data_IF_566896523653
#
_entry.id   IF_566896523653
#
_cell.length_a   1.000
_cell.length_b   1.000
_cell.length_c   1.000
_cell.angle_alpha   90.00
_cell.angle_beta   90.00
_cell.angle_gamma   90.00
#
_symmetry.space_group_name_H-M   'P 1'
#
loop_
_entity.id
_entity.type
_entity.pdbx_description
1 polymer ?
#
# COMPACT_ATOMS: atom_id res chain seq x y z
N UNK A 1 2.91 -21.03 -16.38
CA UNK A 1 3.75 -21.06 -14.36
C UNK A 1 2.70 -20.65 -13.21
N UNK A 2 1.65 -19.61 -13.22
CA UNK A 2 1.25 -19.16 -12.47
C UNK A 2 -0.45 -20.33 -11.76
N UNK A 3 -0.74 -21.55 -12.32
CA UNK A 3 -1.31 -22.54 -11.85
C UNK A 3 -0.36 -23.33 -10.73
N UNK A 4 0.69 -23.51 -11.39
CA UNK A 4 1.36 -24.67 -10.40
C UNK A 4 2.05 -24.19 -9.19
N UNK A 5 1.85 -22.21 -8.75
CA UNK A 5 2.27 -21.77 -7.52
C UNK A 5 1.53 -21.59 -6.57
N UNK A 6 -0.18 -21.69 -7.24
CA UNK A 6 -1.25 -21.12 -5.97
C UNK A 6 -0.87 -22.23 -5.06
N UNK A 7 -0.71 -22.94 -5.05
CA UNK A 7 -0.54 -24.31 -4.14
C UNK A 7 0.59 -24.27 -3.35
N UNK A 8 1.72 -23.76 -3.43
CA UNK A 8 2.67 -23.24 -2.79
C UNK A 8 2.45 -22.23 -1.84
N UNK A 9 1.51 -20.78 -2.75
CA UNK A 9 1.57 -19.59 -2.26
C UNK A 9 0.53 -19.71 -1.08
N UNK A 10 -0.49 -21.00 -1.15
CA UNK A 10 -1.90 -21.29 -0.30
C UNK A 10 -0.78 -21.90 1.27
N UNK A 11 0.16 -22.71 0.92
CA UNK A 11 0.44 -23.45 2.04
C UNK A 11 2.00 -22.40 2.67
N UNK A 12 2.05 -21.37 2.09
CA UNK A 12 2.75 -20.34 2.84
C UNK A 12 1.75 -19.32 3.39
N UNK A 13 0.62 -19.34 3.25
CA UNK A 13 -0.41 -18.52 4.27
C UNK A 13 -0.55 -19.50 5.40
N UNK A 14 -0.41 -20.65 5.28
CA UNK A 14 -1.00 -21.69 6.35
C UNK A 14 0.16 -21.73 7.02
N UNK A 15 1.59 -21.96 6.88
CA UNK A 15 2.55 -21.94 7.47
C UNK A 15 3.00 -20.64 8.06
N UNK A 16 2.19 -19.39 7.48
CA UNK A 16 2.67 -17.94 8.43
C UNK A 16 1.47 -18.28 9.72
N UNK A 17 0.26 -18.57 9.09
CA UNK A 17 -0.37 -18.95 10.48
C UNK A 17 -0.20 -19.86 11.69
N UNK A 18 0.30 -20.42 11.33
CA UNK A 18 0.77 -21.60 12.56
C UNK A 18 2.14 -21.17 12.98
N UNK A 19 2.88 -20.04 12.98
CA UNK A 19 3.80 -19.38 13.79
C UNK A 19 3.08 -18.17 14.77
N UNK A 20 3.17 -19.32 16.40
CA UNK A 20 2.83 -18.35 17.46
C UNK A 20 3.80 -16.95 17.69
N UNK A 21 5.06 -17.07 17.29
CA UNK A 21 5.94 -16.09 17.60
C UNK A 21 6.27 -15.03 16.49
N UNK A 22 6.53 -13.48 16.26
CA UNK A 22 7.04 -12.88 15.36
C UNK A 22 6.53 -13.32 14.03
N UNK A 23 5.12 -13.30 13.87
CA UNK A 23 4.38 -13.72 12.58
C UNK A 23 4.47 -12.77 11.54
N UNK A 24 4.51 -13.12 10.69
CA UNK A 24 5.08 -11.70 9.66
C UNK A 24 3.74 -12.22 8.78
N UNK A 25 3.09 -10.27 8.49
CA UNK A 25 2.35 -9.99 7.90
C UNK A 25 2.32 -10.63 6.35
N UNK A 26 1.49 -11.01 5.67
CA UNK A 26 0.96 -11.02 4.23
C UNK A 26 0.59 -9.87 3.74
N UNK A 27 0.81 -9.09 2.94
CA UNK A 27 0.14 -8.56 1.92
C UNK A 27 -0.38 -9.06 0.25
N UNK A 28 -0.97 -9.47 -0.33
CA UNK A 28 -1.04 -10.05 -1.45
C UNK A 28 -0.77 -8.76 -3.09
N UNK A 29 -0.25 -9.15 -3.70
CA UNK A 29 0.00 -7.67 -4.34
C UNK A 29 -0.36 -8.73 -6.20
N UNK A 30 -1.55 -8.72 -6.38
CA UNK A 30 -2.02 -9.14 -7.59
C UNK A 30 -1.64 -8.09 -8.80
N UNK A 31 -1.21 -8.55 -9.59
CA UNK A 31 -1.21 -7.67 -11.24
C UNK A 31 -2.42 -7.72 -12.05
N UNK A 32 -3.46 -6.87 -12.08
CA UNK A 32 -4.49 -6.99 -12.87
C UNK A 32 -4.43 -6.25 -14.28
N UNK A 33 -4.95 -6.95 -15.43
CA UNK A 33 -4.98 -6.95 -17.04
C UNK A 33 -6.47 -7.10 -17.10
N UNK A 34 -6.82 -5.57 -17.90
CA UNK A 34 -8.07 -6.00 -18.74
C UNK A 34 -8.35 -7.40 -19.32
N UNK A 35 -9.88 -7.91 -19.20
CA UNK A 35 -9.85 -9.25 -19.88
C UNK A 35 -9.37 -10.62 -20.06
N UNK A 36 -8.26 -10.06 -18.57
CA UNK A 36 -7.73 -11.69 -18.48
C UNK A 36 -8.44 -12.16 -17.13
N UNK A 37 -7.83 -11.06 -15.76
CA UNK A 37 -8.61 -11.39 -14.85
C UNK A 37 -8.92 -9.81 -13.65
N UNK A 38 -9.36 -9.12 -14.21
CA UNK A 38 -10.00 -7.84 -13.88
C UNK A 38 -11.43 -8.42 -12.85
N UNK A 39 -12.15 -9.24 -13.65
CA UNK A 39 -13.56 -10.27 -12.99
C UNK A 39 -12.89 -10.73 -11.62
N UNK A 40 -11.59 -10.73 -11.34
CA UNK A 40 -11.30 -11.77 -9.97
C UNK A 40 -11.02 -10.82 -9.05
N UNK A 41 -11.34 -9.25 -9.26
CA UNK A 41 -10.82 -7.86 -8.39
C UNK A 41 -11.54 -8.82 -7.06
N UNK A 42 -12.91 -8.41 -6.90
CA UNK A 42 -13.78 -8.68 -6.06
C UNK A 42 -13.46 -9.96 -5.28
N UNK A 43 -12.94 -11.27 -5.78
CA UNK A 43 -12.69 -12.77 -5.54
C UNK A 43 -11.10 -12.34 -4.26
N UNK A 44 -10.51 -11.89 -5.35
CA UNK A 44 -9.12 -11.53 -4.01
C UNK A 44 -9.34 -10.56 -2.86
N UNK A 45 -10.37 -9.60 -3.00
CA UNK A 45 -10.65 -8.96 -1.73
C UNK A 45 -11.01 -9.60 -0.61
N UNK A 46 -12.55 -10.84 -1.20
CA UNK A 46 -12.88 -11.37 -0.50
C UNK A 46 -11.88 -12.45 0.24
N UNK A 47 -11.35 -13.26 -0.52
CA UNK A 47 -10.15 -14.04 0.28
C UNK A 47 -9.28 -13.39 0.68
N UNK A 48 -8.92 -12.20 0.89
CA UNK A 48 -8.00 -11.45 1.85
C UNK A 48 -8.77 -11.10 3.49
N UNK A 49 -10.03 -10.82 3.26
CA UNK A 49 -11.20 -10.38 4.38
C UNK A 49 -11.44 -11.69 4.90
N UNK A 50 -11.30 -12.80 4.32
CA UNK A 50 -11.54 -14.17 5.02
C UNK A 50 -10.53 -14.79 5.67
N UNK A 51 -8.61 -14.29 5.16
CA UNK A 51 -7.69 -14.77 5.70
C UNK A 51 -7.14 -13.20 6.48
N UNK A 52 -7.91 -12.55 7.10
CA UNK A 52 -7.34 -11.39 7.69
C UNK A 52 -6.49 -11.43 8.89
N UNK A 53 -6.50 -12.72 9.44
CA UNK A 53 -6.19 -13.23 10.65
C UNK A 53 -4.58 -13.50 9.94
N UNK A 54 -4.06 -13.45 9.07
CA UNK A 54 -2.43 -13.44 8.57
C UNK A 54 -2.95 -12.65 6.84
N UNK A 55 -3.34 -12.16 6.73
CA UNK A 55 -3.72 -11.62 5.51
C UNK A 55 -3.73 -9.72 6.05
N UNK A 56 -3.40 -8.58 5.74
CA UNK A 56 -3.38 -7.59 6.00
C UNK A 56 -3.49 -6.30 5.02
N UNK A 57 -3.32 -6.93 3.98
CA UNK A 57 -4.03 -5.76 2.66
C UNK A 57 -3.76 -6.33 1.24
N UNK A 58 -4.39 -5.58 0.41
CA UNK A 58 -4.01 -5.77 -1.03
C UNK A 58 -3.52 -4.76 -1.48
N UNK A 59 -2.56 -4.94 -2.02
CA UNK A 59 -1.44 -3.83 -3.25
C UNK A 59 -2.18 -4.07 -4.92
N UNK A 60 -3.08 -3.73 -5.30
CA UNK A 60 -3.44 -4.07 -6.72
C UNK A 60 -1.97 -3.39 -7.69
N UNK A 61 -1.84 -4.08 -8.32
CA UNK A 61 -0.92 -3.06 -9.58
C UNK A 61 -0.92 -3.36 -10.81
N UNK A 62 -2.38 -2.46 -11.42
CA UNK A 62 -2.90 -2.58 -12.84
C UNK A 62 -1.07 -2.78 -13.83
N UNK A 63 -1.61 -3.12 -14.65
CA UNK A 63 -0.93 -3.66 -15.75
C UNK A 63 0.27 -2.47 -16.01
N UNK A 64 1.47 -2.48 -15.65
CA UNK A 64 2.56 -1.90 -16.92
C UNK A 64 3.42 -2.81 -18.04
N UNK A 65 3.19 -2.38 -19.37
CA UNK A 65 3.55 -2.81 -20.64
C UNK A 65 4.41 -2.30 -21.15
N UNK A 66 5.80 -3.21 -21.03
CA UNK A 66 7.69 -3.11 -21.02
C UNK A 66 7.40 -3.83 -22.28
N UNK A 67 8.28 -3.24 -23.08
CA UNK A 67 9.01 -3.91 -24.46
C UNK A 67 7.79 -3.30 -25.27
N UNK A 68 8.47 -4.14 -26.95
CA UNK A 68 7.27 -4.27 -27.83
C UNK A 68 5.96 -4.97 -27.74
N UNK A 69 4.62 -4.13 -27.55
CA UNK A 69 3.10 -4.92 -27.43
C UNK A 69 2.72 -3.85 -28.70
N UNK A 70 1.78 -4.60 -29.44
CA UNK A 70 1.27 -4.61 -30.03
C UNK A 70 0.04 -3.77 -29.82
N UNK A 71 -0.30 -2.43 -30.36
CA UNK A 71 -1.26 -1.21 -30.19
C UNK A 71 -2.72 -1.74 -29.37
N UNK A 72 -3.38 -2.68 -30.05
CA UNK A 72 -4.53 -3.26 -30.12
C UNK A 72 -4.42 -4.17 -28.65
N UNK A 73 -3.70 -5.12 -28.58
CA UNK A 73 -3.09 -5.82 -27.17
C UNK A 73 -3.04 -4.88 -26.03
N UNK A 74 -2.27 -3.27 -26.17
CA UNK A 74 -2.32 -2.62 -25.19
C UNK A 74 -3.35 -1.97 -24.53
N UNK A 75 -4.37 -1.10 -25.27
CA UNK A 75 -5.26 -0.90 -25.18
C UNK A 75 -6.47 -1.53 -24.89
N UNK A 76 -6.53 -3.19 -25.38
CA UNK A 76 -7.67 -4.16 -25.08
C UNK A 76 -7.20 -4.67 -23.56
N UNK A 77 -5.93 -4.60 -23.35
CA UNK A 77 -5.36 -4.98 -21.76
C UNK A 77 -5.41 -3.68 -21.01
N UNK A 78 -5.34 -2.83 -20.73
CA UNK A 78 -4.98 -1.02 -20.08
C UNK A 78 -5.82 -1.70 -19.15
N UNK A 79 -5.31 -1.79 -17.92
CA UNK A 79 -6.37 -1.51 -16.91
C UNK A 79 -5.78 -0.38 -15.91
N UNK A 80 -6.74 0.46 -15.18
CA UNK A 80 -6.15 1.38 -14.12
C UNK A 80 -6.66 1.71 -12.99
N UNK A 81 -6.16 2.59 -11.95
CA UNK A 81 -6.44 2.88 -10.74
C UNK A 81 -7.75 2.88 -10.91
N UNK A 82 -8.67 3.61 -11.87
CA UNK A 82 -10.32 4.40 -11.68
C UNK A 82 -11.24 3.02 -12.22
N UNK A 83 -10.63 1.70 -12.88
CA UNK A 83 -11.06 0.75 -13.24
C UNK A 83 -11.40 -0.30 -12.10
N UNK A 84 -9.84 -0.25 -11.13
CA UNK A 84 -9.70 -1.20 -10.00
C UNK A 84 -10.95 -0.23 -8.81
N UNK A 85 -10.85 0.52 -8.76
CA UNK A 85 -11.64 1.47 -7.76
C UNK A 85 -13.57 1.13 -8.10
N UNK A 86 -13.91 1.25 -9.07
CA UNK A 86 -15.18 0.71 -9.37
C UNK A 86 -15.07 -0.64 -9.75
N UNK A 87 -14.52 -1.82 -10.02
CA UNK A 87 -14.53 -2.89 -9.95
C UNK A 87 -14.46 -3.68 -8.68
N UNK A 88 -13.80 -2.92 -7.59
CA UNK A 88 -13.78 -3.01 -6.12
C UNK A 88 -15.36 -3.09 -5.97
N UNK A 89 -15.61 -1.68 -5.80
CA UNK A 89 -16.82 -0.96 -5.76
C UNK A 89 -18.22 -2.43 -6.20
N UNK A 90 -18.08 -2.62 -6.93
CA UNK A 90 -19.15 -3.46 -8.31
C UNK A 90 -19.07 -4.70 -7.58
N UNK A 91 -17.75 -5.10 -7.88
CA UNK A 91 -17.46 -6.74 -7.43
C UNK A 91 -17.72 -7.04 -6.01
N UNK A 92 -17.88 -6.05 -5.12
CA UNK A 92 -17.69 -6.10 -3.37
C UNK A 92 -19.14 -5.84 -2.74
N UNK A 93 -19.33 -4.60 -3.01
CA UNK A 93 -20.13 -3.76 -2.39
C UNK A 93 -19.75 -3.31 -1.40
N UNK A 94 -18.07 -3.62 -0.97
CA UNK A 94 -17.66 -3.01 0.75
C UNK A 94 -17.12 -1.29 0.68
N UNK A 95 -16.58 -0.73 -1.02
CA UNK A 95 -16.69 0.80 -0.71
C UNK A 95 -17.32 1.31 -1.89
N UNK A 96 -17.42 2.82 -2.13
CA UNK A 96 -17.39 3.71 -2.83
C UNK A 96 -16.11 4.22 -3.48
N UNK A 97 -16.67 5.32 -4.63
CA UNK A 97 -15.21 5.95 -4.94
C UNK A 97 -14.88 6.67 -3.97
N UNK A 98 -15.52 7.34 -3.53
CA UNK A 98 -15.30 8.12 -2.63
C UNK A 98 -14.67 8.04 -1.07
N UNK A 99 -14.73 6.42 -0.88
CA UNK A 99 -13.81 5.69 0.05
C UNK A 99 -12.18 5.73 -0.22
N UNK A 100 -11.98 6.31 -1.57
CA UNK A 100 -10.65 6.37 -1.71
C UNK A 100 -9.96 7.63 -1.26
N UNK A 101 -8.67 7.73 -1.15
CA UNK A 101 -8.09 8.49 -1.33
C UNK A 101 -6.51 8.58 -1.65
N UNK A 102 -5.76 9.10 -2.49
CA UNK A 102 -4.09 9.24 -3.17
C UNK A 102 -3.19 9.19 -1.52
N UNK A 103 -2.55 7.92 -2.47
CA UNK A 103 -1.50 7.76 -1.33
C UNK A 103 -0.89 8.68 -0.62
N UNK A 104 -0.85 10.12 -1.21
CA UNK A 104 0.14 11.15 -0.42
C UNK A 104 -0.49 11.95 0.64
N UNK A 105 -1.80 11.89 0.45
CA UNK A 105 -2.59 12.25 1.62
C UNK A 105 -2.41 11.97 2.62
N UNK A 106 -1.55 10.71 3.46
CA UNK A 106 -1.37 10.32 4.37
C UNK A 106 0.32 11.22 5.12
N UNK A 107 0.44 12.00 4.22
CA UNK A 107 1.84 12.56 4.30
C UNK A 107 1.88 13.55 5.92
N UNK A 108 0.73 14.13 6.24
CA UNK A 108 0.70 15.02 7.71
C UNK A 108 0.86 14.01 8.75
N UNK A 109 0.65 12.59 8.82
CA UNK A 109 1.40 11.19 9.43
C UNK A 109 2.31 11.50 9.96
N UNK A 110 3.08 10.78 8.85
CA UNK A 110 4.42 10.66 8.74
C UNK A 110 5.32 12.27 8.95
N UNK A 111 4.68 13.25 8.90
CA UNK A 111 5.59 14.39 9.39
C UNK A 111 4.95 14.89 10.96
N UNK A 112 4.12 14.59 11.33
CA UNK A 112 3.78 14.46 12.62
C UNK A 112 4.70 13.34 13.48
N UNK A 113 4.38 11.95 13.31
CA UNK A 113 4.94 11.18 13.92
C UNK A 113 6.71 11.75 13.68
N UNK A 114 7.63 12.25 12.62
CA UNK A 114 8.79 12.61 12.57
C UNK A 114 9.18 14.02 13.65
N UNK A 115 7.92 14.51 14.09
CA UNK A 115 8.25 15.45 14.89
C UNK A 115 8.18 14.89 16.27
N UNK A 116 7.24 14.23 16.74
CA UNK A 116 7.20 13.51 17.66
C UNK A 116 8.47 12.64 18.61
N UNK A 117 8.75 11.98 17.72
CA UNK A 117 10.14 11.25 17.84
C UNK A 117 11.37 11.21 17.58
N UNK A 118 11.52 12.91 16.90
CA UNK A 118 12.82 13.24 16.71
C UNK A 118 13.35 12.32 15.92
N UNK A 119 12.39 11.99 14.92
CA UNK A 119 12.90 10.81 13.87
C UNK A 119 12.98 10.88 12.53
N UNK A 120 13.35 10.85 11.66
CA UNK A 120 13.05 11.04 9.96
C UNK A 120 11.77 9.44 10.03
N UNK A 121 10.64 10.20 9.52
CA UNK A 121 9.68 9.20 8.71
C UNK A 121 9.09 9.15 7.80
N UNK A 122 9.60 7.92 6.83
CA UNK A 122 9.17 8.14 5.42
C UNK A 122 7.83 8.99 5.24
N UNK A 123 7.71 10.23 4.11
CA UNK A 123 6.85 10.62 3.73
C UNK A 123 6.67 10.07 2.11
N UNK A 124 5.62 9.55 1.82
CA UNK A 124 5.12 8.65 0.84
C UNK A 124 4.67 10.27 0.11
N UNK A 125 5.67 10.86 -0.59
CA UNK A 125 5.04 12.27 -1.30
C UNK A 125 5.05 11.83 -2.89
N UNK A 126 4.80 10.63 -3.81
CA UNK A 126 4.28 10.08 -4.72
C UNK A 126 3.01 11.18 -5.11
N UNK A 127 3.33 10.79 -6.61
CA UNK A 127 2.34 11.90 -7.53
C UNK A 127 0.78 11.29 -7.21
N UNK A 128 -0.30 11.94 -6.96
CA UNK A 128 -1.63 10.99 -6.53
C UNK A 128 -2.13 10.17 -7.76
N UNK A 129 -1.59 10.38 -9.19
CA UNK A 129 -1.86 9.47 -10.27
C UNK A 129 -1.11 7.74 -9.79
N UNK A 130 0.16 8.19 -8.71
CA UNK A 130 1.00 6.83 -8.55
C UNK A 130 0.08 5.80 -7.53
N UNK A 131 -0.64 6.16 -7.05
CA UNK A 131 -1.34 5.24 -6.04
C UNK A 131 -2.76 5.71 -5.15
N UNK A 132 -3.46 4.85 -5.02
CA UNK A 132 -5.01 5.19 -4.22
C UNK A 132 -4.89 4.18 -3.24
N UNK A 133 -5.64 4.61 -1.88
CA UNK A 133 -6.15 3.22 -1.11
C UNK A 133 -7.24 3.77 -0.71
N UNK A 134 -7.80 2.73 0.11
CA UNK A 134 -8.62 2.71 0.98
C UNK A 134 -8.47 1.67 2.04
N UNK A 135 -8.91 2.33 3.10
CA UNK A 135 -8.52 1.46 4.84
C UNK A 135 -9.95 1.10 5.69
N UNK A 136 -9.65 -0.19 5.48
CA UNK A 136 -11.26 -0.78 5.82
C UNK A 136 -10.95 -1.08 7.54
N UNK A 137 -12.10 -1.26 8.53
CA UNK A 137 -12.63 -1.42 9.34
C UNK A 137 -13.32 -2.91 9.29
N UNK A 138 -12.85 -4.48 9.74
CA UNK A 138 -13.63 -5.95 9.28
C UNK A 138 -14.11 -6.19 11.03
N UNK A 139 -15.22 -6.17 11.35
CA UNK A 139 -15.71 -6.46 12.83
C UNK A 139 -15.52 -8.49 12.69
N UNK A 140 -15.95 -9.10 13.86
CA UNK A 140 -16.13 -10.40 13.71
C UNK A 140 -16.47 -10.77 12.79
N UNK A 141 -17.77 -10.54 12.52
CA UNK A 141 -19.32 -11.29 10.90
C UNK A 141 -18.41 -10.72 10.29
N UNK A 142 -17.48 -10.47 9.62
CA UNK A 142 -16.90 -10.24 8.41
C UNK A 142 -17.51 -9.29 7.77
N UNK A 143 -17.96 -7.68 8.74
CA UNK A 143 -18.84 -6.95 7.60
C UNK A 143 -17.77 -5.67 7.88
N UNK A 144 -17.53 -5.46 6.20
CA UNK A 144 -16.57 -4.45 6.21
C UNK A 144 -17.17 -3.21 6.31
N UNK A 145 -16.50 -1.92 7.14
CA UNK A 145 -16.67 -0.42 7.01
C UNK A 145 -15.41 0.16 6.79
N UNK A 146 -15.58 1.35 5.60
CA UNK A 146 -14.24 1.86 4.68
C UNK A 146 -14.64 3.04 6.26
N UNK A 147 -12.80 3.67 6.89
CA UNK A 147 -12.88 4.50 7.97
C UNK A 147 -13.67 5.85 7.08
N UNK A 148 -13.84 6.09 6.04
CA UNK A 148 -14.13 7.45 5.48
C UNK A 148 -15.50 7.31 5.98
N UNK A 149 -16.35 6.25 6.06
CA UNK A 149 -17.76 6.19 6.72
C UNK A 149 -18.25 7.12 8.14
N UNK A 150 -16.79 6.69 8.93
CA UNK A 150 -17.15 7.10 10.86
C UNK A 150 -15.63 7.63 10.80
N UNK A 151 -15.06 8.89 9.77
CA UNK A 151 -13.64 9.43 9.75
C UNK A 151 -13.61 10.79 8.71
N UNK A 152 -14.18 11.91 9.54
CA UNK A 152 -13.61 12.64 8.19
C UNK A 152 -11.93 12.85 8.31
N UNK A 153 -11.51 11.96 7.13
CA UNK A 153 -10.10 11.47 6.90
C UNK A 153 -9.55 13.35 5.96
N UNK A 154 -10.27 13.71 5.50
CA UNK A 154 -9.31 14.96 4.74
C UNK A 154 -9.59 16.01 5.74
N UNK A 155 -10.34 16.44 6.79
CA UNK A 155 -10.44 17.33 7.94
C UNK A 155 -9.25 16.52 9.11
N UNK A 156 -9.34 15.42 9.12
CA UNK A 156 -8.31 14.66 10.17
C UNK A 156 -6.52 15.17 9.83
N UNK A 157 -6.30 14.72 8.45
CA UNK A 157 -5.23 15.08 7.99
C UNK A 157 -4.69 16.51 7.48
N UNK A 158 -5.78 17.48 7.38
CA UNK A 158 -5.43 18.93 7.83
C UNK A 158 -5.61 19.32 9.11
N UNK A 159 -5.53 19.30 9.99
CA UNK A 159 -5.53 19.36 10.92
C UNK A 159 -4.36 18.88 11.62
N UNK A 160 -4.13 17.16 11.39
CA UNK A 160 -2.99 17.36 11.82
C UNK A 160 -1.64 17.50 11.09
N UNK A 161 -1.67 18.15 10.03
CA UNK A 161 -0.43 18.86 9.63
C UNK A 161 -0.10 20.03 10.09
N UNK A 162 -1.28 20.74 10.06
CA UNK A 162 -1.55 22.18 11.06
C UNK A 162 -0.47 22.09 12.40
N UNK A 163 -1.42 20.43 12.89
CA UNK A 163 -0.56 20.34 14.56
C UNK A 163 1.47 19.86 14.50
N UNK A 164 1.34 19.45 13.08
CA UNK A 164 2.70 18.89 12.92
C UNK A 164 3.76 20.18 12.69
N UNK A 165 3.10 21.25 11.78
CA UNK A 165 4.03 22.81 11.81
C UNK A 165 4.38 23.41 13.25
N UNK A 166 3.02 23.33 13.83
CA UNK A 166 3.08 24.42 15.22
C UNK A 166 4.19 23.23 15.93
N UNK A 167 3.75 21.81 16.41
CA UNK A 167 5.07 21.22 16.79
C UNK A 167 6.33 21.29 16.97
N UNK A 168 6.39 21.35 15.74
CA UNK A 168 8.05 21.37 15.39
C UNK A 168 8.73 22.58 15.60
N UNK A 169 8.38 23.50 15.81
CA UNK A 169 8.84 24.76 16.93
C UNK A 169 9.00 24.13 18.55
N UNK A 170 8.45 23.31 18.96
CA UNK A 170 8.16 22.78 20.31
C UNK A 170 9.49 22.20 21.14
N UNK A 171 9.22 22.96 22.31
CA UNK A 171 10.35 21.87 23.54
C UNK A 171 10.08 20.90 23.89
N UNK A 172 8.59 20.49 23.59
CA UNK A 172 7.90 19.41 24.67
C UNK A 172 7.12 18.79 23.64
N UNK A 173 7.51 18.22 22.01
CA UNK A 173 6.61 17.92 21.33
C UNK A 173 5.72 17.21 21.64
N UNK A 174 6.18 15.84 22.70
CA UNK A 174 4.85 15.19 22.97
C UNK A 174 3.71 15.53 23.72
N UNK A 175 3.92 16.77 24.15
CA UNK A 175 2.64 17.44 24.71
C UNK A 175 1.43 17.17 23.71
N UNK A 176 2.11 17.76 22.67
CA UNK A 176 0.43 17.73 21.71
C UNK A 176 -0.20 16.13 21.13
N UNK A 177 0.55 15.07 21.93
CA UNK A 177 -0.45 14.06 21.49
C UNK A 177 -2.21 14.29 22.45
N UNK A 178 -1.78 14.47 23.49
CA UNK A 178 -3.64 14.66 23.56
C UNK A 178 -4.15 15.80 22.87
N UNK A 179 -3.49 16.66 22.09
CA UNK A 179 -4.45 17.40 21.04
C UNK A 179 -4.27 16.30 19.76
N UNK A 180 -3.68 15.73 19.83
CA UNK A 180 -3.66 15.01 18.36
C UNK A 180 -4.96 13.79 18.70
N UNK A 181 -4.92 13.17 19.73
CA UNK A 181 -6.20 12.43 20.35
C UNK A 181 -7.28 13.39 20.25
N UNK A 182 -7.70 14.49 20.79
CA UNK A 182 -8.94 15.44 20.85
C UNK A 182 -9.50 15.45 19.20
N UNK A 183 -8.24 15.98 18.54
CA UNK A 183 -8.05 16.05 16.88
C UNK A 183 -9.08 14.87 16.45
N UNK A 184 -8.69 13.73 16.43
CA UNK A 184 -9.09 12.26 15.84
C UNK A 184 -10.14 12.08 16.47
N UNK A 185 -10.69 12.53 17.91
CA UNK A 185 -12.07 12.38 18.05
C UNK A 185 -13.06 13.37 17.62
N UNK A 186 -12.68 14.94 17.49
CA UNK A 186 -13.66 15.69 16.80
C UNK A 186 -13.85 15.47 14.94
N UNK A 187 -13.14 14.50 14.49
CA UNK A 187 -13.33 13.98 13.48
C UNK A 187 -13.81 12.55 13.11
N UNK A 188 -13.91 11.94 14.15
CA UNK A 188 -15.12 10.81 14.03
C UNK A 188 -16.65 11.00 14.52
N UNK A 189 -17.42 10.47 13.48
CA UNK A 189 -18.80 10.39 13.98
C UNK A 189 -19.42 9.15 14.62
N UNK A 190 -19.46 8.76 15.98
CA UNK A 190 -19.09 8.29 16.54
C UNK A 190 -20.56 7.42 17.09
N UNK A 191 -21.35 7.91 15.51
CA UNK A 191 -23.11 7.37 15.80
C UNK A 191 -22.68 6.52 13.92
N UNK A 192 -22.06 6.11 13.73
CA UNK A 192 -21.48 5.82 12.40
C UNK A 192 -20.06 4.53 12.66
N UNK A 193 -19.51 4.41 14.31
CA UNK A 193 -18.61 3.44 14.23
C UNK A 193 -19.83 1.64 14.32
N UNK A 194 -18.71 1.24 13.47
CA UNK A 194 -19.29 -0.33 13.65
C UNK A 194 -19.02 -0.61 14.78
N UNK A 195 -19.62 -1.98 14.65
CA UNK A 195 -20.24 -2.85 15.77
C UNK A 195 -18.65 -3.30 16.20
N UNK A 196 -18.19 -3.68 17.44
CA UNK A 196 -16.69 -4.35 17.73
C UNK A 196 -15.51 -3.10 17.80
N UNK A 197 -15.81 -1.67 17.61
CA UNK A 197 -14.95 -0.68 17.39
C UNK A 197 -15.60 0.25 18.57
N UNK A 198 -14.51 0.34 19.54
CA UNK A 198 -14.76 2.16 20.43
C UNK A 198 -14.24 3.06 19.44
N UNK A 199 -14.12 4.14 20.11
CA UNK A 199 -13.22 5.56 19.59
C UNK A 199 -12.07 5.87 20.45
N UNK A 200 -12.26 4.77 21.76
CA UNK A 200 -10.82 4.64 22.52
C UNK A 200 -9.85 4.02 21.94
N UNK A 201 -10.11 2.61 21.54
CA UNK A 201 -9.63 1.74 20.93
C UNK A 201 -9.07 2.11 19.43
N UNK A 202 -9.75 2.94 18.65
CA UNK A 202 -9.12 3.06 17.58
C UNK A 202 -8.37 4.45 17.49
N UNK A 203 -8.23 5.13 18.62
CA UNK A 203 -7.61 6.19 19.22
C UNK A 203 -6.33 5.85 19.69
N UNK A 204 -6.25 4.84 20.99
CA UNK A 204 -5.44 4.00 20.80
C UNK A 204 -4.04 3.24 20.23
N UNK A 205 -4.82 2.44 18.98
CA UNK A 205 -4.05 1.99 17.80
C UNK A 205 -3.24 3.14 17.17
N UNK A 206 -4.18 3.97 16.73
CA UNK A 206 -3.19 5.15 16.44
C UNK A 206 -2.05 6.04 17.19
N UNK A 207 -2.53 6.33 18.46
CA UNK A 207 -1.45 6.98 19.10
C UNK A 207 0.02 5.33 19.01
N UNK A 208 -0.48 4.05 19.28
CA UNK A 208 0.32 3.29 19.22
C UNK A 208 1.20 3.07 17.98
N UNK A 209 0.91 3.25 16.70
CA UNK A 209 1.74 3.35 15.45
C UNK A 209 2.39 4.50 15.83
N UNK A 210 2.41 5.77 16.58
CA UNK A 210 3.36 6.39 16.50
C UNK A 210 4.06 6.49 17.62
N UNK A 211 4.30 5.63 18.27
CA UNK A 211 4.53 5.96 19.83
C UNK A 211 5.46 4.29 19.55
N UNK A 212 5.51 3.28 18.86
CA UNK A 212 6.35 2.20 18.92
C UNK A 212 6.29 1.33 20.23
N UNK A 213 5.14 1.58 20.63
CA UNK A 213 4.88 0.81 22.09
C UNK A 213 3.92 -0.50 22.23
N UNK A 214 4.61 -1.61 22.26
CA UNK A 214 3.64 -3.39 22.49
C UNK A 214 3.41 -3.24 21.25
N UNK A 215 4.05 -4.92 20.85
CA UNK A 215 3.36 -5.19 19.78
C UNK A 215 2.34 -6.24 19.77
N UNK A 216 1.77 -6.47 21.06
CA UNK A 216 0.94 -7.52 21.62
C UNK A 216 -0.75 -6.95 21.36
N UNK A 217 -0.82 -5.82 22.05
CA UNK A 217 -2.07 -4.95 21.73
C UNK A 217 -2.28 -4.47 20.41
N UNK A 218 -1.24 -4.06 19.61
CA UNK A 218 -1.67 -3.60 18.69
C UNK A 218 -1.87 -4.56 17.88
N UNK A 219 -1.48 -5.96 18.16
CA UNK A 219 -1.60 -7.04 16.91
C UNK A 219 -3.02 -7.10 16.53
N UNK A 220 -3.57 -7.27 18.34
CA UNK A 220 -5.41 -7.82 17.71
C UNK A 220 -6.47 -6.20 17.42
N UNK A 221 -6.30 -5.87 17.71
CA UNK A 221 -6.99 -4.70 16.69
C UNK A 221 -6.56 -4.55 15.37
N UNK A 222 -5.03 -4.41 15.11
CA UNK A 222 -4.88 -4.17 13.70
C UNK A 222 -5.00 -4.99 12.50
N UNK A 223 -5.40 -6.43 13.62
CA UNK A 223 -5.83 -7.53 12.72
C UNK A 223 -7.22 -7.63 12.08
N UNK A 224 -8.00 -6.44 12.74
CA UNK A 224 -9.51 -6.36 12.06
C UNK A 224 -8.95 -4.94 11.26
N UNK A 225 -7.90 -4.51 10.83
CA UNK A 225 -8.06 -3.14 9.76
C UNK A 225 -7.49 -3.88 8.61
N UNK A 226 -7.67 -3.52 7.55
CA UNK A 226 -7.13 -3.91 5.81
C UNK A 226 -7.24 -2.92 4.96
N UNK A 227 -5.74 -2.99 4.74
CA UNK A 227 -4.96 -2.04 3.67
C UNK A 227 -5.87 -2.68 2.35
N UNK A 228 -6.64 -1.84 1.38
CA UNK A 228 -6.62 -1.99 0.07
C UNK A 228 -6.20 -0.70 -0.78
N UNK A 229 -5.51 -0.68 -1.38
CA UNK A 229 -4.87 -0.41 -2.21
C UNK A 229 -4.02 -0.85 -3.68
N UNK A 230 -4.11 0.40 -4.95
CA UNK A 230 -3.35 0.31 -6.09
C UNK A 230 -2.04 0.98 -6.20
N UNK A 231 -1.14 0.74 -6.41
CA UNK A 231 0.19 1.12 -7.57
C UNK A 231 -0.08 0.93 -8.52
N UNK A 232 0.27 1.91 -9.59
CA UNK A 232 0.03 2.03 -10.90
C UNK A 232 1.36 2.67 -11.72
N UNK A 233 2.30 1.81 -12.32
CA UNK A 233 3.78 1.89 -12.38
C UNK A 233 3.64 2.32 -13.77
N UNK A 234 4.50 3.10 -14.10
CA UNK A 234 4.62 3.97 -15.39
C UNK A 234 5.18 3.06 -16.66
N UNK A 235 4.51 2.69 -17.99
CA UNK A 235 5.56 2.12 -18.75
C UNK A 235 5.91 3.23 -19.83
N UNK A 236 6.44 2.76 -21.26
CA UNK A 236 6.78 3.51 -22.20
C UNK A 236 5.51 4.52 -22.81
N UNK A 237 4.37 3.78 -22.36
CA UNK A 237 3.20 4.62 -23.13
C UNK A 237 2.53 5.04 -22.76
N UNK A 238 3.00 5.08 -20.73
CA UNK A 238 1.82 6.46 -19.87
C UNK A 238 2.88 7.05 -19.49
N UNK A 239 4.32 7.20 -19.72
CA UNK A 239 5.25 7.65 -19.14
C UNK A 239 4.95 9.12 -18.68
N UNK A 240 5.21 9.56 -17.83
CA UNK A 240 5.04 11.44 -17.31
C UNK A 240 5.78 11.72 -16.09
N UNK A 241 6.73 12.46 -16.68
CA UNK A 241 7.97 12.99 -15.84
C UNK A 241 7.70 13.89 -14.73
N UNK A 242 6.41 14.74 -14.51
CA UNK A 242 6.05 15.13 -13.41
C UNK A 242 5.73 13.76 -12.08
N UNK A 243 4.99 12.92 -12.69
CA UNK A 243 5.07 11.65 -11.65
C UNK A 243 6.33 11.04 -11.63
N UNK A 244 7.72 11.15 -12.16
CA UNK A 244 8.98 10.39 -11.92
C UNK A 244 9.86 11.63 -10.56
N UNK A 245 9.36 12.90 -11.09
CA UNK A 245 9.56 13.89 -9.84
C UNK A 245 9.89 14.03 -8.54
N UNK A 246 8.08 13.08 -8.56
CA UNK A 246 7.80 12.78 -7.14
C UNK A 246 7.80 11.21 -6.64
N UNK A 247 8.71 10.72 -7.42
CA UNK A 247 8.94 9.41 -7.09
C UNK A 247 9.41 8.71 -5.70
N UNK A 248 8.37 8.01 -5.16
CA UNK A 248 9.17 7.96 -3.52
C UNK A 248 9.96 6.38 -3.67
N UNK A 249 9.87 5.50 -4.64
CA UNK A 249 10.50 4.23 -5.05
C UNK A 249 11.67 4.64 -5.92
N UNK A 250 12.60 3.80 -5.54
CA UNK A 250 13.62 3.78 -6.15
C UNK A 250 14.85 2.90 -5.94
N UNK A 251 15.35 2.65 -7.21
CA UNK A 251 16.77 1.61 -7.33
C UNK A 251 17.88 2.68 -6.91
N UNK A 252 18.93 1.59 -5.90
CA UNK A 252 20.37 2.05 -5.85
C UNK A 252 21.14 1.30 -6.49
N UNK A 253 21.83 1.91 -7.64
CA UNK A 253 22.12 0.75 -8.48
C UNK A 253 23.77 0.83 -8.60
N UNK A 254 24.34 -0.04 -8.74
CA UNK A 254 25.89 -0.32 -8.40
C UNK A 254 26.70 0.55 -8.63
N UNK A 255 27.17 1.63 -9.66
CA UNK A 255 27.51 2.86 -10.04
C UNK A 255 27.13 3.91 -8.49
N UNK A 256 26.68 3.51 -7.78
CA UNK A 256 25.96 4.88 -6.83
C UNK A 256 24.97 5.72 -6.75
N UNK A 257 23.97 5.54 -8.40
CA UNK A 257 23.31 6.36 -8.81
C UNK A 257 22.06 5.72 -7.82
N UNK A 258 20.70 7.16 -7.99
CA UNK A 258 19.60 6.41 -7.36
C UNK A 258 18.81 6.72 -8.41
N UNK A 259 18.16 6.04 -8.64
CA UNK A 259 17.38 5.95 -9.88
C UNK A 259 15.53 5.83 -9.47
N UNK A 260 14.56 6.58 -9.93
CA UNK A 260 13.06 6.00 -9.69
C UNK A 260 12.75 4.79 -10.32
N UNK A 261 11.65 3.97 -10.15
CA UNK A 261 11.33 3.07 -10.44
C UNK A 261 11.16 2.85 -11.92
N UNK A 262 10.01 3.62 -11.95
CA UNK A 262 9.53 4.00 -13.24
C UNK A 262 9.95 4.12 -14.67
N UNK A 263 11.29 5.10 -14.02
CA UNK A 263 12.71 5.31 -14.64
C UNK A 263 13.54 4.54 -15.10
N UNK A 264 13.57 3.61 -14.15
CA UNK A 264 14.69 2.27 -14.07
C UNK A 264 14.03 1.12 -15.23
N UNK A 265 13.00 1.00 -14.84
CA UNK A 265 12.11 -0.16 -15.54
C UNK A 265 11.29 0.11 -17.08
N UNK A 266 10.77 1.52 -17.14
CA UNK A 266 10.24 1.74 -17.94
C UNK A 266 10.69 2.57 -19.35
N UNK A 267 11.86 2.69 -19.06
CA UNK A 267 12.88 3.29 -20.09
C UNK A 267 13.92 2.45 -20.35
N UNK A 268 14.50 2.23 -21.35
CA UNK A 268 15.95 1.29 -21.88
C UNK A 268 16.55 2.01 -21.88
N UNK A 269 16.93 3.22 -21.50
CA UNK A 269 18.44 4.11 -21.18
C UNK A 269 19.12 3.33 -19.87
N UNK A 270 18.46 3.79 -19.00
CA UNK A 270 19.19 3.05 -17.40
C UNK A 270 19.59 1.84 -17.09
N UNK A 271 18.23 0.90 -17.77
CA UNK A 271 18.46 -0.54 -17.26
C UNK A 271 19.39 -0.81 -17.98
N UNK A 272 19.21 -0.81 -19.35
CA UNK A 272 20.28 -1.68 -20.44
C UNK A 272 21.61 -1.03 -19.83
N UNK A 273 22.06 0.39 -19.93
CA UNK A 273 23.17 1.20 -19.65
C UNK A 273 23.96 0.15 -18.65
N UNK A 274 23.20 0.04 -17.38
CA UNK A 274 23.42 -0.74 -16.04
C UNK A 274 23.58 -1.91 -16.04
N UNK A 275 22.99 -2.68 -16.77
CA UNK A 275 22.99 -4.34 -16.83
C UNK A 275 24.35 -4.82 -17.83
N UNK A 276 24.34 -3.94 -18.83
CA UNK A 276 25.75 -4.09 -19.55
C UNK A 276 26.86 -4.23 -18.79
N UNK A 277 26.37 -3.26 -17.70
CA UNK A 277 28.16 -2.75 -17.18
C UNK A 277 28.19 -3.52 -15.76
N UNK A 278 27.26 -4.32 -15.65
CA UNK A 278 27.36 -4.85 -13.96
C UNK A 278 26.69 -6.07 -14.05
N UNK A 279 26.05 -6.43 -14.99
CA UNK A 279 25.27 -7.72 -14.93
C UNK A 279 26.46 -9.20 -15.67
N UNK A 280 26.35 -10.29 -15.06
CA UNK A 280 26.54 -11.23 -16.07
C UNK A 280 26.32 -11.74 -17.15
N UNK A 281 26.19 -12.22 -18.23
CA UNK A 281 25.18 -12.43 -19.25
C UNK A 281 24.76 -13.85 -18.54
N UNK A 282 23.77 -14.29 -19.51
CA UNK A 282 22.89 -15.68 -18.87
C UNK A 282 23.39 -16.62 -19.33
N UNK A 283 24.14 -16.82 -20.33
CA UNK A 283 24.95 -18.17 -21.14
C UNK A 283 26.07 -18.11 -19.78
N UNK A 284 26.78 -16.87 -19.40
CA UNK A 284 28.04 -17.54 -18.82
C UNK A 284 27.57 -17.79 -17.43
N UNK A 285 26.72 -16.96 -16.77
CA UNK A 285 25.78 -17.47 -15.45
C UNK A 285 25.53 -19.18 -15.53
N UNK A 286 25.01 -19.83 -16.62
CA UNK A 286 24.40 -21.02 -16.90
C UNK A 286 25.22 -21.88 -16.27
N UNK A 287 26.56 -21.63 -17.21
CA UNK A 287 27.92 -22.17 -17.44
C UNK A 287 28.60 -22.17 -15.73
N UNK A 288 28.41 -21.21 -14.82
CA UNK A 288 29.05 -21.39 -13.35
C UNK A 288 27.49 -21.84 -12.80
N UNK A 289 26.76 -21.92 -12.77
CA UNK A 289 25.40 -22.23 -11.61
C UNK A 289 24.63 -22.95 -12.20
N UNK A 290 24.40 -22.95 -13.50
CA UNK A 290 22.94 -23.70 -14.06
C UNK A 290 22.64 -24.59 -13.08
N UNK A 291 23.52 -25.86 -12.67
CA UNK A 291 22.92 -26.83 -11.85
C UNK A 291 22.55 -26.54 -10.87
N UNK A 292 22.72 -25.84 -9.95
CA UNK A 292 22.34 -25.18 -8.95
C UNK A 292 20.51 -24.74 -8.76
N UNK A 293 19.89 -24.40 -9.50
CA UNK A 293 18.78 -23.37 -9.91
C UNK A 293 17.96 -24.22 -10.83
N UNK A 294 18.34 -25.39 -11.37
CA UNK A 294 17.14 -25.94 -12.23
C UNK A 294 16.39 -27.02 -11.89
#
# INVERSE_FOLDING_TARGET
RGRKLLDVKMKAIENVRKLTEKRPSIVLVPTIVRGLNDHQVGEIVKFAVKNRDVVRGVNFQPVAFTGRIDQKEREEGRYTIPDLIEDVGKQTGYASKEDWFPVPSVVPISAYASTILHQYKVAFTTHPHCGMATYWFINEKEEVVPLTQFVDVDGLMSDIYDLAKKTSSSTFPKLSLLKARKILKDRMDESKIPDGLTVNQFIETLGNVVNNKTKDGLAKFSWNMMLISSMHFQDDYNYDIERVKRCAIHYVVPDGRIIPFCAYNGGPTYRTEIEKKFSVPLEEWRKTKGDEYT
#
